data_IF_824822894783
#
_entry.id   IF_824822894783
#
_cell.length_a   1.000
_cell.length_b   1.000
_cell.length_c   1.000
_cell.angle_alpha   90.00
_cell.angle_beta   90.00
_cell.angle_gamma   90.00
#
_symmetry.space_group_name_H-M   'P 1'
#
loop_
_entity.id
_entity.type
_entity.pdbx_description
1 polymer ?
#
# COMPACT_ATOMS: atom_id res chain seq x y z
N UNK A 1 -15.02 -0.59 -6.10
CA UNK A 1 -13.52 -0.29 -5.44
C UNK A 1 -12.95 -1.63 -5.10
N UNK A 2 -11.47 -1.94 -4.82
CA UNK A 2 -11.27 -3.02 -4.63
C UNK A 2 -10.35 -2.42 -2.88
N UNK A 3 -11.28 -2.72 -1.67
CA UNK A 3 -10.46 -2.32 -0.58
C UNK A 3 -9.47 -3.70 -0.40
N UNK A 4 -8.55 -2.92 0.45
CA UNK A 4 -7.61 -3.82 1.47
C UNK A 4 -8.01 -4.81 2.06
N UNK A 5 -7.92 -6.11 1.59
CA UNK A 5 -8.46 -7.35 2.70
C UNK A 5 -8.04 -7.81 3.90
N UNK A 6 -7.56 -6.47 4.65
CA UNK A 6 -7.26 -6.26 6.13
C UNK A 6 -8.01 -7.60 7.14
N UNK A 7 -9.13 -7.85 6.84
CA UNK A 7 -9.89 -9.31 7.52
C UNK A 7 -9.13 -10.37 7.54
N UNK A 8 -8.80 -10.48 6.27
CA UNK A 8 -7.60 -11.64 5.73
C UNK A 8 -6.45 -11.75 6.87
N UNK A 9 -5.86 -10.58 7.20
CA UNK A 9 -4.50 -11.10 7.77
C UNK A 9 -4.84 -10.77 9.24
N UNK A 10 -6.28 -10.13 9.82
CA UNK A 10 -6.43 -10.42 11.33
C UNK A 10 -7.18 -12.11 11.31
N UNK A 11 -7.57 -12.78 10.32
CA UNK A 11 -8.45 -13.83 10.77
C UNK A 11 -7.30 -15.41 9.86
N UNK A 12 -6.30 -15.34 10.08
CA UNK A 12 -5.46 -16.31 9.66
C UNK A 12 -6.01 -17.90 10.05
N UNK A 13 -6.83 -18.52 10.42
CA UNK A 13 -7.12 -19.58 11.15
C UNK A 13 -7.72 -19.27 12.07
N UNK A 14 -6.89 -19.70 13.83
CA UNK A 14 -7.27 -18.93 14.87
C UNK A 14 -6.67 -17.32 15.19
N UNK A 15 -5.42 -17.43 14.44
CA UNK A 15 -4.75 -16.79 14.54
C UNK A 15 -4.37 -14.97 13.80
N UNK A 16 -4.36 -13.42 14.66
CA UNK A 16 -4.32 -12.35 13.96
C UNK A 16 -2.85 -12.15 13.76
N UNK A 17 -2.31 -12.41 12.29
CA UNK A 17 -0.69 -11.93 11.93
C UNK A 17 -0.42 -10.25 11.59
N UNK A 18 -1.63 -9.65 11.75
CA UNK A 18 -1.22 -7.82 12.30
C UNK A 18 -0.81 -7.88 13.56
N UNK A 19 -1.44 -8.85 14.68
CA UNK A 19 -1.36 -8.34 15.97
C UNK A 19 -0.06 -9.29 16.12
N UNK A 20 0.59 -10.53 15.59
CA UNK A 20 1.20 -11.00 16.02
C UNK A 20 2.88 -10.01 15.28
N UNK A 21 2.91 -9.67 13.96
CA UNK A 21 4.07 -8.38 13.22
C UNK A 21 3.95 -7.83 14.39
N UNK A 22 3.25 -6.80 14.91
CA UNK A 22 3.14 -5.60 15.92
C UNK A 22 4.13 -6.40 17.20
N UNK A 23 3.78 -7.68 17.71
CA UNK A 23 4.34 -7.57 18.90
C UNK A 23 5.60 -8.46 18.48
N UNK A 24 5.86 -8.94 17.46
CA UNK A 24 7.36 -9.69 17.05
C UNK A 24 7.81 -9.10 15.47
N UNK A 25 8.03 -8.10 15.33
CA UNK A 25 8.26 -7.80 13.82
C UNK A 25 9.61 -8.37 13.49
N UNK A 26 10.19 -9.37 14.10
CA UNK A 26 11.61 -9.38 13.54
C UNK A 26 11.07 -10.94 12.83
N UNK A 27 10.24 -11.73 13.62
CA UNK A 27 9.78 -13.12 13.54
C UNK A 27 8.51 -12.79 12.22
N UNK A 28 7.75 -12.44 12.50
CA UNK A 28 6.58 -12.04 11.13
C UNK A 28 6.50 -11.14 10.39
N UNK A 29 7.71 -10.27 10.25
CA UNK A 29 7.74 -9.25 9.06
C UNK A 29 7.58 -10.41 7.47
N UNK A 30 8.28 -11.55 7.43
CA UNK A 30 8.44 -12.40 6.30
C UNK A 30 7.15 -12.95 6.05
N UNK A 31 6.65 -13.40 7.29
CA UNK A 31 5.43 -13.79 6.69
C UNK A 31 4.33 -12.93 6.57
N UNK A 32 4.08 -11.77 7.40
CA UNK A 32 3.28 -10.76 6.68
C UNK A 32 3.24 -10.30 5.32
N UNK A 33 4.41 -10.04 5.12
CA UNK A 33 5.03 -9.41 3.80
C UNK A 33 4.47 -10.38 2.77
N UNK A 34 4.71 -11.56 2.81
CA UNK A 34 4.12 -12.88 1.97
C UNK A 34 2.79 -13.10 1.77
N UNK A 35 2.78 -12.93 2.81
CA UNK A 35 0.71 -13.32 3.18
C UNK A 35 -0.20 -11.79 2.33
N UNK A 36 0.39 -11.00 2.71
CA UNK A 36 -0.23 -9.70 1.90
C UNK A 36 0.03 -10.11 0.49
N UNK A 37 1.32 -9.87 0.18
CA UNK A 37 1.29 -10.09 -1.84
C UNK A 37 0.75 -11.13 -1.80
N UNK A 38 0.64 -12.27 -1.84
CA UNK A 38 -0.76 -13.61 -1.89
C UNK A 38 -1.33 -13.45 -1.94
N UNK A 39 -2.61 -12.96 -0.96
CA UNK A 39 -3.98 -11.82 -0.39
C UNK A 39 -3.85 -10.85 -1.64
N UNK A 40 -3.37 -10.08 -2.12
CA UNK A 40 -3.30 -9.05 -3.16
C UNK A 40 -3.22 -9.43 -4.31
N UNK A 41 -2.33 -10.55 -4.69
CA UNK A 41 -2.34 -10.79 -5.62
C UNK A 41 -3.41 -11.88 -6.43
N UNK A 42 -4.26 -12.33 -5.49
CA UNK A 42 -5.58 -13.08 -5.65
C UNK A 42 -6.74 -12.45 -5.55
N UNK A 43 -6.62 -11.68 -4.93
CA UNK A 43 -7.76 -10.38 -5.31
C UNK A 43 -7.59 -9.49 -6.75
N UNK A 44 -6.58 -9.44 -6.94
CA UNK A 44 -6.29 -8.14 -8.31
C UNK A 44 -6.90 -9.51 -9.57
N UNK A 45 -6.22 -10.78 -9.27
CA UNK A 45 -6.51 -11.56 -10.12
C UNK A 45 -8.18 -12.35 -10.58
N UNK A 46 -8.82 -12.38 -9.61
CA UNK A 46 -10.11 -12.35 -9.55
C UNK A 46 -10.80 -11.30 -10.09
N UNK A 47 -10.71 -9.91 -9.90
CA UNK A 47 -10.96 -8.67 -10.50
C UNK A 47 -10.98 -8.85 -11.61
N UNK A 48 -9.64 -9.34 -12.43
CA UNK A 48 -9.80 -9.19 -13.77
C UNK A 48 -10.25 -10.29 -14.33
N UNK A 49 -10.77 -11.00 -13.62
CA UNK A 49 -11.56 -11.81 -14.93
C UNK A 49 -12.61 -11.23 -14.89
N UNK A 50 -13.50 -10.71 -13.22
CA UNK A 50 -14.59 -9.77 -13.63
C UNK A 50 -14.94 -8.51 -14.62
N UNK A 51 -15.73 -8.78 -15.71
CA UNK A 51 -15.71 -7.66 -16.47
C UNK A 51 -14.70 -6.39 -16.91
N UNK A 52 -14.17 -6.66 -17.77
CA UNK A 52 -13.09 -6.02 -18.32
C UNK A 52 -13.61 -4.11 -18.90
N UNK A 53 -15.05 -4.04 -18.71
CA UNK A 53 -14.99 -2.57 -19.09
C UNK A 53 -15.26 -1.50 -18.50
N UNK A 54 -14.62 -2.25 -17.03
CA UNK A 54 -15.20 -1.11 -16.12
C UNK A 54 -14.04 -0.59 -15.24
N UNK A 55 -13.78 0.95 -14.96
CA UNK A 55 -12.57 1.02 -14.06
C UNK A 55 -12.72 0.94 -12.78
N UNK A 56 -11.66 -0.38 -12.28
CA UNK A 56 -11.52 -0.31 -11.02
C UNK A 56 -9.96 0.18 -9.88
N UNK A 57 -10.98 1.10 -9.03
CA UNK A 57 -10.06 1.73 -8.02
C UNK A 57 -9.92 0.67 -7.30
N UNK A 58 -8.76 0.38 -6.53
CA UNK A 58 -7.78 -0.44 -6.20
C UNK A 58 -6.88 0.57 -4.50
N UNK A 59 -7.54 0.02 -3.11
CA UNK A 59 -6.87 0.84 -2.24
C UNK A 59 -5.50 0.03 -2.30
N UNK A 60 -4.38 0.79 -2.28
CA UNK A 60 -2.79 0.01 -2.57
C UNK A 60 -2.53 -0.56 -3.45
N UNK A 61 -1.79 -1.41 -3.72
CA UNK A 61 -1.33 -2.04 -4.83
C UNK A 61 -0.07 -3.18 -4.21
N UNK A 62 0.11 -4.49 -5.34
CA UNK A 62 1.23 -5.13 -4.69
C UNK A 62 2.44 -4.46 -5.02
N UNK A 63 2.65 -3.44 -5.83
CA UNK A 63 3.80 -2.23 -5.88
C UNK A 63 4.46 -1.82 -3.89
N UNK A 64 2.98 -1.19 -3.89
CA UNK A 64 3.23 -0.75 -2.57
C UNK A 64 3.52 -1.40 -1.62
N UNK A 65 3.12 -2.35 -1.70
CA UNK A 65 3.81 -3.86 -0.66
C UNK A 65 4.99 -4.19 -0.82
N UNK A 66 5.87 -4.00 -2.12
CA UNK A 66 7.25 -4.48 -2.36
C UNK A 66 7.72 -2.93 -1.49
N UNK A 67 7.73 -2.29 -2.64
CA UNK A 67 8.76 -0.99 -2.57
C UNK A 67 8.18 0.18 -0.86
N UNK A 68 7.47 -0.07 -0.32
CA UNK A 68 7.25 0.70 0.99
C UNK A 68 7.31 0.10 1.77
N UNK A 69 6.51 -1.10 1.64
CA UNK A 69 6.37 -1.87 3.17
C UNK A 69 7.57 -2.96 3.44
N UNK A 70 7.96 -4.24 2.18
CA UNK A 70 8.36 -4.83 2.29
C UNK A 70 9.80 -4.75 2.77
N UNK A 71 10.82 -3.60 1.68
CA UNK A 71 11.76 -2.79 1.63
C UNK A 71 11.87 -1.88 2.98
N UNK A 72 11.55 -1.42 3.56
CA UNK A 72 11.30 -0.90 4.87
C UNK A 72 11.09 -1.57 6.14
N UNK A 73 10.92 -2.64 5.53
CA UNK A 73 11.53 -4.24 6.68
C UNK A 73 12.61 -4.34 6.69
N UNK A 74 12.91 -4.63 5.51
CA UNK A 74 14.40 -4.92 5.28
C UNK A 74 15.18 -3.82 5.49
N UNK A 75 15.10 -2.88 5.62
CA UNK A 75 16.21 -1.69 5.79
C UNK A 75 16.24 -0.97 7.39
N UNK A 76 15.05 -1.43 7.80
CA UNK A 76 15.05 -1.44 9.54
C UNK A 76 15.52 -3.15 9.81
N UNK A 77 15.97 -3.69 9.13
CA UNK A 77 16.49 -5.01 9.74
C UNK A 77 15.45 -5.67 9.93
N UNK A 78 14.30 -6.13 10.16
CA UNK A 78 13.26 -7.22 10.35
C UNK A 78 13.59 -8.03 9.32
N UNK A 79 13.66 -8.39 8.22
CA UNK A 79 14.03 -9.02 7.47
C UNK A 79 15.91 -9.04 6.95
N UNK A 80 15.67 -10.69 6.96
CA UNK A 80 17.78 -11.22 6.62
C UNK A 80 17.46 -10.76 4.99
N UNK A 81 19.21 -10.92 4.67
CA UNK A 81 19.50 -10.98 3.28
C UNK A 81 18.44 -12.10 2.63
N UNK A 82 18.62 -13.26 3.16
CA UNK A 82 18.09 -14.63 3.12
C UNK A 82 16.77 -14.07 2.54
N UNK A 83 15.88 -13.47 3.86
CA UNK A 83 14.96 -13.00 3.43
C UNK A 83 14.17 -12.45 2.54
N UNK A 84 14.99 -11.68 2.77
CA UNK A 84 14.71 -10.30 1.11
C UNK A 84 14.85 -10.71 0.21
N UNK A 85 15.79 -11.69 -0.32
CA UNK A 85 16.40 -12.12 -1.35
C UNK A 85 15.39 -13.06 -2.18
N UNK A 86 14.45 -14.28 -0.87
CA UNK A 86 13.59 -15.27 -1.18
C UNK A 86 12.07 -14.17 -1.16
N UNK A 87 11.56 -13.17 -0.66
CA UNK A 87 10.49 -12.22 -1.09
C UNK A 87 10.25 -11.92 -2.43
N UNK A 88 11.60 -10.86 -2.82
CA UNK A 88 11.87 -10.36 -4.22
C UNK A 88 11.50 -11.56 -4.98
N UNK A 89 12.17 -12.28 -4.89
CA UNK A 89 11.71 -13.69 -6.37
C UNK A 89 10.51 -14.22 -6.18
N UNK A 90 9.84 -14.78 -4.99
CA UNK A 90 7.96 -14.65 -4.79
C UNK A 90 7.46 -13.18 -5.39
N UNK A 91 7.62 -12.07 -5.34
CA UNK A 91 6.95 -11.07 -5.58
C UNK A 91 7.32 -11.29 -7.55
N UNK A 92 8.45 -11.55 -7.90
CA UNK A 92 8.22 -11.21 -9.22
C UNK A 92 7.88 -12.32 -10.17
N UNK A 93 7.88 -13.76 -9.69
CA UNK A 93 7.18 -14.69 -9.89
C UNK A 93 5.29 -14.26 -10.03
N UNK A 94 5.07 -13.85 -8.61
CA UNK A 94 3.82 -13.45 -8.45
C UNK A 94 3.29 -12.66 -9.34
N UNK A 95 3.83 -11.58 -9.51
CA UNK A 95 3.53 -10.34 -9.92
C UNK A 95 3.65 -10.36 -11.24
N UNK A 96 4.83 -10.67 -12.20
CA UNK A 96 4.53 -10.79 -13.98
C UNK A 96 3.48 -11.57 -14.48
N UNK A 97 3.51 -12.71 -13.62
CA UNK A 97 2.74 -14.25 -14.07
C UNK A 97 1.12 -13.36 -14.48
N UNK A 98 0.58 -12.53 -13.60
CA UNK A 98 -0.62 -13.05 -12.72
C UNK A 98 -1.15 -11.49 -12.56
N UNK A 99 -0.73 -9.75 -12.41
CA UNK A 99 -1.03 -8.89 -11.87
C UNK A 99 -0.60 -8.00 -13.78
N UNK A 100 -1.98 -7.33 -13.85
CA UNK A 100 -1.84 -6.32 -14.94
C UNK A 100 -1.10 -5.19 -14.40
N UNK A 101 -0.40 -4.61 -15.27
CA UNK A 101 -0.27 -2.95 -15.03
C UNK A 101 -1.38 -2.04 -14.46
N UNK A 102 -1.36 -1.46 -13.58
CA UNK A 102 -2.14 -0.01 -13.40
C UNK A 102 -1.75 0.79 -14.56
N UNK A 103 -2.90 1.53 -14.93
CA UNK A 103 -3.02 2.39 -15.78
C UNK A 103 -3.00 3.95 -15.42
N UNK A 104 -2.98 4.36 -13.84
CA UNK A 104 -2.33 5.45 -13.49
C UNK A 104 -2.76 5.24 -11.63
N UNK A 105 -2.03 5.81 -11.06
CA UNK A 105 -1.73 6.00 -9.32
C UNK A 105 -2.23 7.02 -8.85
N UNK A 106 -3.05 7.00 -7.86
CA UNK A 106 -3.05 8.29 -6.67
C UNK A 106 -2.79 8.19 -5.48
N UNK A 107 -1.56 8.98 -5.41
CA UNK A 107 -1.19 9.34 -4.56
C UNK A 107 -1.81 10.11 -3.14
N UNK A 108 -2.16 9.72 -2.01
CA UNK A 108 -2.64 10.60 -0.81
C UNK A 108 -1.56 11.10 0.23
N UNK A 109 -1.11 12.24 -0.61
CA UNK A 109 0.78 12.57 0.54
C UNK A 109 0.12 12.91 1.48
N UNK A 110 0.17 12.69 2.76
CA UNK A 110 0.38 13.43 3.99
C UNK A 110 1.21 13.05 5.25
N UNK A 111 1.75 13.92 5.58
CA UNK A 111 2.63 13.95 6.34
C UNK A 111 2.76 12.89 7.72
N UNK A 112 3.40 12.64 8.08
CA UNK A 112 3.97 11.15 8.89
C UNK A 112 3.13 11.69 10.55
N UNK A 113 3.53 13.11 10.36
CA UNK A 113 2.61 13.34 11.69
C UNK A 113 1.13 13.10 12.33
N UNK A 114 0.77 14.16 11.14
CA UNK A 114 -0.77 13.78 10.73
C UNK A 114 -1.21 12.73 10.58
N UNK A 115 -0.85 11.52 9.98
CA UNK A 115 -0.97 10.00 9.88
C UNK A 115 -0.84 9.30 11.31
N UNK A 116 0.00 9.87 12.08
CA UNK A 116 0.29 9.32 13.49
C UNK A 116 -0.93 10.10 14.51
N UNK A 117 -1.09 11.40 14.40
CA UNK A 117 -2.44 11.68 15.01
C UNK A 117 -4.02 10.98 15.02
N UNK A 118 -3.94 10.13 13.29
CA UNK A 118 -5.15 9.79 12.55
C UNK A 118 -5.13 8.41 13.33
N UNK A 119 -3.60 7.76 13.47
CA UNK A 119 -3.77 5.83 13.68
C UNK A 119 -4.17 6.24 15.76
N UNK A 120 -3.68 7.58 15.98
CA UNK A 120 -4.04 7.51 17.66
C UNK A 120 -5.34 7.88 17.70
N UNK A 121 -6.29 8.51 17.44
CA UNK A 121 -7.37 8.94 16.89
C UNK A 121 -8.62 8.28 16.57
N UNK A 122 -8.14 7.03 16.06
CA UNK A 122 -8.67 5.73 15.41
C UNK A 122 -9.01 4.70 16.69
N UNK A 123 -7.46 4.86 17.24
CA UNK A 123 -7.40 3.30 18.51
C UNK A 123 -7.71 2.07 18.17
N UNK A 124 -7.05 1.79 17.05
CA UNK A 124 -7.25 0.49 17.01
C UNK A 124 -6.14 -0.52 17.58
N UNK A 125 -6.27 -1.59 18.43
CA UNK A 125 -5.41 -1.93 19.37
C UNK A 125 -3.97 -2.47 18.72
N UNK A 126 -4.06 -3.61 17.53
CA UNK A 126 -3.14 -3.72 16.63
C UNK A 126 -1.74 -2.68 16.46
N UNK A 127 -2.73 -1.27 16.00
CA UNK A 127 -1.96 -0.47 15.45
C UNK A 127 -1.27 0.52 16.48
N UNK A 128 -1.30 0.06 17.75
CA UNK A 128 -1.12 1.25 19.01
C UNK A 128 0.62 1.38 19.32
N UNK A 129 1.48 0.28 18.70
CA UNK A 129 3.02 0.16 18.86
C UNK A 129 3.36 0.97 17.26
N UNK A 130 2.40 1.37 16.37
CA UNK A 130 3.41 2.12 15.42
C UNK A 130 4.19 3.27 16.22
N UNK A 131 5.13 3.57 15.70
CA UNK A 131 6.01 4.51 16.25
C UNK A 131 6.03 5.62 14.77
N UNK A 132 5.90 7.04 15.30
CA UNK A 132 6.14 8.25 14.43
C UNK A 132 7.15 7.88 13.33
N UNK A 133 8.66 7.22 14.15
CA UNK A 133 9.77 7.03 13.31
C UNK A 133 9.41 5.86 12.10
N UNK A 134 8.22 5.15 12.56
CA UNK A 134 7.78 3.89 11.32
C UNK A 134 7.35 4.43 10.15
N UNK A 135 6.30 5.47 10.43
CA UNK A 135 5.74 6.73 9.57
C UNK A 135 6.68 7.37 8.69
N UNK A 136 7.27 7.69 8.99
CA UNK A 136 8.53 8.67 8.74
C UNK A 136 9.05 7.85 7.88
N UNK A 137 9.69 6.65 8.26
CA UNK A 137 10.16 5.69 6.61
C UNK A 137 9.54 5.43 5.80
N UNK A 138 8.23 5.18 6.44
CA UNK A 138 7.24 4.97 5.01
C UNK A 138 7.00 5.86 4.54
N UNK A 139 6.65 7.43 4.53
CA UNK A 139 6.39 8.44 4.31
C UNK A 139 7.44 8.27 3.24
N UNK A 140 8.94 8.34 3.32
CA UNK A 140 10.26 8.71 2.30
C UNK A 140 9.88 7.66 1.63
N UNK A 141 9.46 6.44 1.73
CA UNK A 141 9.36 5.25 0.73
C UNK A 141 8.41 5.35 -0.25
N UNK A 142 6.92 6.19 0.19
CA UNK A 142 6.31 6.59 -0.73
C UNK A 142 6.84 7.43 -1.68
N UNK A 143 7.16 8.82 -0.80
CA UNK A 143 8.38 9.95 -1.59
C UNK A 143 8.78 9.24 -3.09
N UNK A 144 9.57 8.72 -2.37
CA UNK A 144 10.86 8.11 -3.24
C UNK A 144 10.34 7.34 -4.35
N UNK A 145 9.36 6.20 -4.19
CA UNK A 145 8.29 5.92 -5.25
C UNK A 145 7.95 6.50 -6.17
N UNK A 146 6.56 7.38 -5.39
CA UNK A 146 5.86 8.21 -6.40
C UNK A 146 6.12 9.55 -6.65
N UNK A 147 6.76 10.41 -6.04
CA UNK A 147 7.36 11.96 -6.40
C UNK A 147 9.10 11.80 -7.20
N UNK A 148 9.49 10.76 -6.76
CA UNK A 148 11.11 10.86 -7.08
C UNK A 148 11.39 9.98 -8.38
N UNK A 149 10.20 8.75 -8.50
CA UNK A 149 9.93 7.65 -9.18
C UNK A 149 11.76 6.92 -9.26
N UNK A 150 11.89 6.63 -7.94
CA UNK A 150 13.19 5.84 -7.42
C UNK A 150 13.10 4.58 -7.88
N UNK A 151 12.94 3.44 -8.18
CA UNK A 151 12.79 1.86 -8.24
C UNK A 151 11.78 1.51 -8.84
N UNK A 152 11.44 2.06 -10.38
CA UNK A 152 10.39 1.42 -10.71
C UNK A 152 10.53 1.40 -11.95
N UNK A 153 10.92 0.02 -12.53
CA UNK A 153 11.57 -0.57 -13.85
C UNK A 153 10.28 -0.58 -15.20
N UNK A 154 9.21 -1.14 -14.46
CA UNK A 154 8.40 -0.95 -16.24
C UNK A 154 7.26 0.25 -15.55
N UNK A 155 7.13 0.71 -14.40
CA UNK A 155 6.09 1.68 -14.13
C UNK A 155 6.70 3.30 -14.44
N UNK A 156 7.59 3.81 -14.68
CA UNK A 156 8.38 4.93 -15.03
C UNK A 156 7.53 5.46 -16.13
N UNK A 157 6.37 4.59 -17.05
CA UNK A 157 5.16 5.69 -17.00
C UNK A 157 3.97 5.82 -17.12
N UNK A 158 3.75 5.30 -16.12
CA UNK A 158 2.59 5.57 -15.41
C UNK A 158 2.01 6.64 -14.77
N UNK A 159 1.36 7.01 -15.07
CA UNK A 159 0.82 8.60 -14.66
C UNK A 159 -0.01 8.87 -12.83
N UNK A 160 1.00 9.43 -12.36
CA UNK A 160 0.50 9.79 -11.31
C UNK A 160 -0.34 10.98 -10.69
N UNK A 161 -1.30 10.74 -9.84
CA UNK A 161 -1.62 11.66 -9.47
C UNK A 161 -1.93 12.16 -8.06
N UNK A 162 -0.92 13.07 -7.69
CA UNK A 162 -0.71 13.47 -6.43
C UNK A 162 -1.76 14.45 -5.54
N UNK A 163 -2.73 14.09 -4.39
CA UNK A 163 -3.62 14.91 -3.42
C UNK A 163 -2.51 15.39 -2.34
N UNK A 164 -2.43 16.08 -2.31
CA UNK A 164 -1.59 16.72 -1.24
C UNK A 164 -2.43 18.02 0.34
N UNK A 165 -2.83 17.21 0.89
CA UNK A 165 -3.85 18.51 1.53
C UNK A 165 -3.91 18.24 3.21
N UNK A 166 -3.60 19.03 4.21
CA UNK A 166 -3.90 18.69 5.31
C UNK A 166 -5.07 18.62 6.63
N UNK A 167 -5.79 19.68 5.50
CA UNK A 167 -7.44 19.73 6.18
C UNK A 167 -7.89 18.40 6.45
N UNK A 168 -8.88 18.32 7.46
CA UNK A 168 -9.59 16.95 7.24
C UNK A 168 -10.43 16.80 6.05
N UNK A 169 -10.47 15.77 5.43
CA UNK A 169 -11.39 15.78 4.33
C UNK A 169 -12.87 15.46 4.85
N UNK A 170 -12.77 15.22 6.27
CA UNK A 170 -14.20 14.50 6.21
C UNK A 170 -14.86 15.72 6.59
N UNK A 171 -14.42 16.99 6.95
CA UNK A 171 -15.44 18.04 7.58
C UNK A 171 -14.80 19.00 6.39
N UNK A 172 -14.36 19.05 5.11
CA UNK A 172 -14.20 19.97 4.07
C UNK A 172 -15.10 19.58 3.52
N UNK A 173 -16.20 19.98 2.64
CA UNK A 173 -16.96 19.50 1.78
C UNK A 173 -16.34 19.94 0.32
N UNK A 174 -15.81 21.89 0.57
CA UNK A 174 -14.70 22.24 -0.88
C UNK A 174 -13.66 21.25 -0.98
N UNK A 175 -12.89 20.84 0.20
CA UNK A 175 -11.52 19.75 -0.72
C UNK A 175 -12.15 18.46 -0.82
N UNK A 176 -13.38 18.07 -0.38
CA UNK A 176 -14.27 16.69 -1.30
C UNK A 176 -14.41 16.99 -2.58
N UNK A 177 -14.47 18.10 -3.28
CA UNK A 177 -15.25 18.41 -4.41
C UNK A 177 -14.17 18.63 -5.53
N UNK A 178 -13.28 19.19 -5.18
CA UNK A 178 -11.51 19.56 -5.31
C UNK A 178 -10.82 18.07 -5.77
N UNK A 179 -10.98 17.23 -5.04
CA UNK A 179 -10.11 15.83 -5.36
C UNK A 179 -11.27 15.23 -5.99
N UNK A 180 -12.77 15.03 -5.69
CA UNK A 180 -13.52 14.54 -6.59
C UNK A 180 -13.61 14.97 -8.38
N UNK A 181 -13.21 16.22 -8.20
CA UNK A 181 -12.65 16.55 -9.74
C UNK A 181 -11.75 16.03 -10.08
N UNK A 182 -10.63 16.93 -9.45
CA UNK A 182 -8.83 16.04 -9.69
C UNK A 182 -9.07 14.68 -10.11
N UNK A 183 -9.67 13.88 -9.61
CA UNK A 183 -9.90 12.47 -9.56
C UNK A 183 -10.72 12.13 -11.39
N UNK A 184 -11.68 13.13 -11.08
CA UNK A 184 -12.23 12.53 -12.19
C UNK A 184 -11.34 13.20 -13.86
N UNK A 185 -10.60 14.58 -13.96
CA UNK A 185 -10.24 14.43 -14.68
C UNK A 185 -8.66 14.07 -15.30
N UNK A 186 -8.06 13.01 -13.80
CA UNK A 186 -7.17 12.26 -14.06
C UNK A 186 -7.67 10.70 -14.42
N UNK A 187 -8.78 10.78 -14.30
CA UNK A 187 -9.27 9.01 -14.47
C UNK A 187 -9.66 9.51 -16.71
N UNK A 188 -9.91 10.50 -16.81
CA UNK A 188 -10.50 10.91 -18.23
C UNK A 188 -9.33 10.91 -19.00
N UNK A 189 -7.70 11.59 -18.38
CA UNK A 189 -6.57 11.49 -19.24
C UNK A 189 -6.01 9.88 -18.97
N UNK A 190 -6.97 9.23 -18.76
CA UNK A 190 -6.41 7.70 -18.83
C UNK A 190 -6.84 6.50 -19.84
N UNK A 191 -7.79 7.16 -20.21
CA UNK A 191 -8.64 7.31 -21.29
C UNK A 191 -8.39 6.64 -22.68
#
# INVERSE_FOLDING_TARGET
MLNEPHELWQNVGSDNLLEKFFKDQKRWAFTLQSYITLTRVQQLQQATKENRNIVKIIERSVYSARYCFAQNAFEMGLLTDLEWNLYQKFWDWDVSDHVPLPKGLIYLRIPASLCYERIMSRNRFEEQPISLEYLTNLETKHDDWLLHQKQVDNLHNIPILVLEDTKDLRSNISLQQDYVHKITMFLDSLS
#
